data_IF_341550823861
#
_entry.id   IF_341550823861
#
_cell.length_a   1.000
_cell.length_b   1.000
_cell.length_c   1.000
_cell.angle_alpha   90.00
_cell.angle_beta   90.00
_cell.angle_gamma   90.00
#
_symmetry.space_group_name_H-M   'P 1'
#
loop_
_entity.id
_entity.type
_entity.pdbx_description
1 polymer ?
#
# COMPACT_ATOMS: atom_id res chain seq x y z
N UNK A 1 16.71 -44.40 45.87
CA UNK A 1 17.61 -44.65 44.66
C UNK A 1 18.49 -43.02 44.06
N UNK A 2 19.19 -43.36 44.21
CA UNK A 2 20.10 -41.50 44.19
C UNK A 2 20.70 -42.09 42.56
N UNK A 3 20.15 -40.93 41.86
CA UNK A 3 20.98 -40.79 40.74
C UNK A 3 22.04 -40.10 40.86
N UNK A 4 22.99 -40.45 40.06
CA UNK A 4 24.14 -39.91 39.48
C UNK A 4 24.55 -38.80 38.74
N UNK A 5 25.34 -37.86 39.00
CA UNK A 5 25.07 -36.74 38.05
C UNK A 5 26.26 -36.80 37.10
N UNK A 6 26.33 -36.42 35.75
CA UNK A 6 27.47 -36.57 34.57
C UNK A 6 28.06 -35.93 34.48
N UNK A 7 28.78 -34.67 35.89
CA UNK A 7 29.78 -33.93 35.84
C UNK A 7 29.88 -32.83 34.76
N UNK A 8 30.67 -31.77 34.87
CA UNK A 8 30.50 -30.90 33.46
C UNK A 8 31.65 -31.18 31.94
N UNK A 9 31.58 -30.86 31.36
CA UNK A 9 31.81 -31.12 30.06
C UNK A 9 33.14 -30.56 29.94
N UNK A 10 33.86 -31.54 29.18
CA UNK A 10 35.25 -31.22 29.14
C UNK A 10 35.91 -29.72 28.37
N UNK A 11 36.31 -28.88 28.67
CA UNK A 11 36.80 -27.78 28.89
C UNK A 11 37.85 -27.59 27.00
N UNK A 12 38.38 -29.06 26.60
CA UNK A 12 38.64 -29.49 25.49
C UNK A 12 38.01 -29.31 24.42
N UNK A 13 36.48 -28.97 24.51
CA UNK A 13 35.85 -29.26 23.14
C UNK A 13 35.50 -27.92 22.72
N UNK A 14 35.95 -26.80 23.54
CA UNK A 14 36.03 -25.32 23.62
C UNK A 14 37.16 -24.80 22.38
N UNK A 15 38.20 -25.69 21.85
CA UNK A 15 39.22 -25.32 21.34
C UNK A 15 39.04 -23.69 20.56
N UNK A 16 39.38 -22.82 20.71
CA UNK A 16 39.50 -21.84 19.82
C UNK A 16 40.50 -21.92 18.66
N UNK A 17 40.01 -22.06 17.76
CA UNK A 17 41.45 -22.22 16.42
C UNK A 17 42.04 -20.71 16.18
N UNK A 18 43.02 -20.67 16.58
CA UNK A 18 43.45 -19.43 15.99
C UNK A 18 44.01 -19.05 14.82
N UNK A 19 43.18 -18.27 14.15
CA UNK A 19 43.34 -18.60 12.89
C UNK A 19 44.23 -17.18 12.21
N UNK A 20 44.83 -16.84 13.26
CA UNK A 20 45.72 -15.26 12.76
C UNK A 20 46.84 -15.31 11.65
N UNK A 21 47.41 -16.21 11.72
CA UNK A 21 48.83 -16.82 10.82
C UNK A 21 48.18 -17.45 9.47
N UNK A 22 47.20 -17.81 9.46
CA UNK A 22 46.53 -18.11 8.20
C UNK A 22 45.82 -16.94 7.50
N UNK A 23 45.29 -15.93 8.64
CA UNK A 23 44.51 -14.74 7.68
C UNK A 23 46.02 -13.79 7.59
N UNK A 24 46.60 -13.45 7.94
CA UNK A 24 48.34 -13.19 7.76
C UNK A 24 48.43 -13.34 6.33
N UNK A 25 48.83 -14.57 6.49
CA UNK A 25 49.01 -15.26 4.81
C UNK A 25 48.65 -14.65 3.94
N UNK A 26 47.36 -15.14 3.69
CA UNK A 26 45.88 -14.62 3.18
C UNK A 26 46.24 -13.19 2.51
N UNK A 27 46.49 -12.30 3.69
CA UNK A 27 46.49 -11.06 3.13
C UNK A 27 47.86 -10.33 2.49
N UNK A 28 48.89 -11.06 2.79
CA UNK A 28 49.73 -10.70 2.07
C UNK A 28 50.25 -11.53 0.26
N UNK A 29 49.32 -12.62 0.52
CA UNK A 29 49.24 -13.22 -0.74
C UNK A 29 48.15 -12.23 -1.50
N UNK A 30 47.25 -11.37 -1.38
CA UNK A 30 46.57 -10.56 -2.12
C UNK A 30 47.56 -9.35 -2.12
N UNK A 31 47.95 -8.74 -1.39
CA UNK A 31 48.83 -7.78 -1.70
C UNK A 31 49.94 -7.85 -2.93
N UNK A 32 50.42 -9.35 -2.34
CA UNK A 32 51.48 -9.48 -3.74
C UNK A 32 50.96 -9.96 -5.06
N UNK A 33 49.50 -10.29 -5.39
CA UNK A 33 48.50 -10.25 -6.01
C UNK A 33 48.42 -8.89 -6.80
N UNK A 34 47.91 -7.99 -5.83
CA UNK A 34 47.72 -6.67 -6.37
C UNK A 34 48.85 -5.80 -6.73
N UNK A 35 49.70 -6.01 -6.27
CA UNK A 35 51.22 -5.09 -6.76
C UNK A 35 51.58 -5.37 -8.36
N UNK A 36 51.26 -7.30 -8.61
CA UNK A 36 51.54 -7.48 -10.31
C UNK A 36 50.41 -7.24 -10.88
N UNK A 37 49.39 -6.52 -10.60
CA UNK A 37 48.35 -5.59 -11.52
C UNK A 37 48.85 -4.45 -11.75
N UNK A 38 49.68 -3.94 -11.10
CA UNK A 38 49.53 -1.63 -11.18
C UNK A 38 50.23 -1.45 -12.02
N UNK A 39 50.05 -2.35 -12.98
CA UNK A 39 50.58 -1.26 -14.63
C UNK A 39 49.73 -0.88 -15.67
N UNK A 40 48.38 -0.30 -15.34
CA UNK A 40 47.24 0.71 -15.64
C UNK A 40 47.03 1.64 -14.92
N UNK A 41 46.87 2.67 -15.06
CA UNK A 41 46.57 4.13 -15.14
C UNK A 41 45.15 4.29 -14.11
N UNK A 42 44.78 3.43 -12.98
CA UNK A 42 43.84 3.88 -11.73
C UNK A 42 43.75 5.06 -10.85
N UNK A 43 43.82 6.09 -10.85
CA UNK A 43 43.21 6.97 -9.46
C UNK A 43 42.37 5.62 -8.20
N UNK A 44 43.19 5.53 -7.24
CA UNK A 44 42.37 4.81 -6.25
C UNK A 44 40.82 5.35 -6.05
N UNK A 45 40.09 3.99 -5.87
CA UNK A 45 38.92 4.26 -5.70
C UNK A 45 38.17 4.94 -4.29
N UNK A 46 37.63 5.96 -4.53
CA UNK A 46 37.32 7.05 -3.04
C UNK A 46 36.33 6.06 -2.69
N UNK A 47 37.21 6.13 -1.23
CA UNK A 47 36.27 5.24 -0.36
C UNK A 47 35.87 6.80 0.48
N UNK A 48 34.44 6.62 -0.14
CA UNK A 48 34.27 7.29 0.52
C UNK A 48 33.36 6.56 2.02
N UNK A 49 33.16 7.11 3.46
CA UNK A 49 32.46 6.67 4.19
C UNK A 49 31.15 7.17 4.45
N UNK A 50 30.62 8.21 3.53
CA UNK A 50 29.51 8.52 3.75
C UNK A 50 28.50 7.53 2.84
N UNK A 51 27.26 7.70 2.96
CA UNK A 51 26.45 6.50 2.25
C UNK A 51 26.20 6.89 0.30
N UNK A 52 26.15 6.64 -0.52
CA UNK A 52 25.59 7.07 -1.89
C UNK A 52 24.40 7.16 -1.76
N UNK A 53 23.57 8.59 -2.74
CA UNK A 53 22.20 8.60 -2.75
C UNK A 53 21.58 7.56 -2.73
N UNK A 54 21.90 6.61 -3.80
CA UNK A 54 21.13 5.13 -3.71
C UNK A 54 21.17 4.42 -2.73
N UNK A 55 21.76 4.62 -1.71
CA UNK A 55 21.56 3.93 -0.68
C UNK A 55 21.10 4.11 0.48
N UNK A 56 21.11 5.72 0.15
CA UNK A 56 20.17 6.96 1.39
C UNK A 56 18.37 6.24 0.82
N UNK A 57 18.33 6.81 -0.97
CA UNK A 57 17.31 6.35 -1.18
C UNK A 57 16.26 4.45 -0.86
N UNK A 58 17.17 3.68 -1.08
CA UNK A 58 16.95 2.70 -0.88
C UNK A 58 16.54 2.06 0.68
N UNK A 59 17.37 2.63 1.86
CA UNK A 59 17.14 3.00 3.00
C UNK A 59 15.76 3.44 3.25
N UNK A 60 15.59 4.78 2.78
CA UNK A 60 14.37 5.42 3.04
C UNK A 60 13.50 4.70 2.64
N UNK A 61 13.21 3.69 1.39
CA UNK A 61 11.85 3.07 0.94
C UNK A 61 11.61 2.62 1.79
N UNK A 62 12.81 1.05 1.92
CA UNK A 62 12.59 0.14 2.75
C UNK A 62 12.09 0.67 4.01
N UNK A 63 12.79 1.61 4.97
CA UNK A 63 12.28 2.43 6.51
C UNK A 63 10.30 2.53 6.09
N UNK A 64 10.14 2.85 5.10
CA UNK A 64 8.65 3.58 5.09
C UNK A 64 8.03 3.07 4.03
N UNK A 65 8.08 2.60 3.39
CA UNK A 65 7.23 2.09 2.44
C UNK A 65 6.90 0.49 2.84
N UNK A 66 7.76 -0.24 2.90
CA UNK A 66 7.85 -1.74 3.66
C UNK A 66 7.11 -2.09 4.89
N UNK A 67 6.26 -2.78 4.66
CA UNK A 67 5.13 -2.08 5.87
C UNK A 67 5.16 -4.04 6.24
N UNK A 68 5.14 -4.66 7.82
CA UNK A 68 5.49 -5.73 8.16
C UNK A 68 6.27 -6.19 9.42
N UNK A 69 6.05 -7.48 10.13
CA UNK A 69 7.36 -7.47 11.36
C UNK A 69 8.01 -9.02 10.12
N UNK A 70 8.93 -9.54 10.97
CA UNK A 70 9.58 -10.48 10.37
C UNK A 70 8.29 -11.51 10.26
N UNK A 71 7.21 -11.82 10.71
CA UNK A 71 6.30 -12.96 10.08
C UNK A 71 5.96 -12.62 8.74
N UNK A 72 5.94 -13.56 8.04
CA UNK A 72 5.68 -14.14 6.54
C UNK A 72 4.46 -13.41 5.77
N UNK A 73 3.23 -14.10 6.80
CA UNK A 73 2.06 -13.39 5.92
C UNK A 73 1.39 -11.92 6.17
N UNK A 74 2.27 -11.27 6.71
CA UNK A 74 1.58 -9.66 6.78
C UNK A 74 2.39 -8.76 6.39
N UNK A 75 1.88 -7.64 5.45
CA UNK A 75 2.92 -6.67 4.89
C UNK A 75 2.35 -6.39 3.50
N UNK A 76 2.95 -4.93 3.66
CA UNK A 76 2.86 -4.18 2.16
C UNK A 76 4.22 -4.23 1.68
N UNK A 77 4.50 -4.42 0.57
CA UNK A 77 5.64 -5.08 -0.68
C UNK A 77 6.70 -5.48 0.88
N UNK A 78 6.31 -6.32 1.55
CA UNK A 78 7.75 -7.35 2.69
C UNK A 78 8.20 -7.80 1.64
N UNK A 79 7.94 -8.52 0.61
CA UNK A 79 8.65 -9.47 0.02
C UNK A 79 9.88 -8.88 -0.74
N UNK A 80 9.93 -7.15 -0.80
CA UNK A 80 11.37 -6.82 -1.53
C UNK A 80 12.20 -7.34 -0.91
N UNK A 81 12.19 -7.02 0.72
CA UNK A 81 13.86 -7.00 0.98
C UNK A 81 14.29 -8.56 1.26
N UNK A 82 13.60 -9.71 0.92
CA UNK A 82 14.31 -10.94 0.67
C UNK A 82 14.75 -11.12 -0.74
N UNK A 83 13.91 -10.49 -1.74
CA UNK A 83 14.25 -10.52 -3.47
C UNK A 83 15.66 -9.89 -3.63
N UNK A 84 15.41 -8.53 -2.98
CA UNK A 84 16.70 -7.34 -3.23
C UNK A 84 18.04 -8.49 -2.95
N UNK A 85 17.68 -8.81 -1.51
CA UNK A 85 18.99 -9.99 -1.11
C UNK A 85 19.50 -11.28 -1.80
N UNK A 86 18.11 -12.01 -2.21
CA UNK A 86 18.44 -13.18 -2.96
C UNK A 86 18.67 -12.84 -4.34
N UNK A 87 18.28 -12.00 -5.08
CA UNK A 87 18.63 -11.44 -6.57
C UNK A 87 19.79 -10.72 -6.91
N UNK A 88 20.98 -10.51 -5.67
CA UNK A 88 21.92 -9.41 -5.53
C UNK A 88 22.20 -8.45 -6.55
N UNK A 89 21.11 -7.40 -5.83
CA UNK A 89 21.02 -6.25 -6.40
C UNK A 89 20.90 -5.76 -7.85
N UNK A 90 19.64 -6.61 -8.33
CA UNK A 90 19.73 -6.42 -9.76
C UNK A 90 19.35 -4.97 -10.05
N UNK A 91 20.18 -4.28 -10.96
CA UNK A 91 20.22 -2.61 -10.72
C UNK A 91 18.98 -2.55 -11.82
N UNK A 92 17.83 -2.79 -12.11
CA UNK A 92 16.71 -1.89 -12.60
C UNK A 92 15.88 -2.51 -10.98
N UNK A 93 15.85 -2.85 -9.75
CA UNK A 93 15.54 -3.25 -8.70
C UNK A 93 15.81 -1.84 -8.14
N UNK A 94 17.14 -1.72 -7.83
CA UNK A 94 18.42 -1.03 -7.46
C UNK A 94 17.77 0.43 -7.67
N UNK A 95 17.33 1.04 -9.05
CA UNK A 95 17.37 1.88 -9.47
C UNK A 95 16.08 2.84 -9.33
N UNK A 96 14.73 1.40 -9.23
CA UNK A 96 13.17 1.86 -8.94
C UNK A 96 13.49 2.06 -7.52
N UNK A 97 13.69 1.37 -6.53
CA UNK A 97 13.77 1.77 -4.77
C UNK A 97 14.33 2.69 -4.72
N UNK A 98 15.86 3.30 -4.89
CA UNK A 98 16.37 4.23 -5.09
C UNK A 98 15.42 5.95 -5.56
N UNK A 99 14.90 5.59 -6.57
CA UNK A 99 14.25 6.81 -7.29
C UNK A 99 12.84 7.16 -6.12
N UNK A 100 12.06 5.90 -6.06
CA UNK A 100 10.57 6.24 -4.76
C UNK A 100 11.15 6.85 -3.29
N UNK A 101 12.78 5.95 -3.08
CA UNK A 101 12.81 6.32 -1.62
C UNK A 101 13.35 7.87 -1.57
N UNK A 102 14.34 8.58 -2.74
CA UNK A 102 14.99 9.74 -2.93
C UNK A 102 13.83 10.75 -3.24
N UNK A 103 12.53 10.27 -3.82
CA UNK A 103 11.62 11.67 -4.44
C UNK A 103 10.63 11.92 -2.86
N UNK A 104 10.26 10.69 -2.25
CA UNK A 104 9.98 10.62 -0.84
C UNK A 104 10.82 11.60 -0.02
N UNK A 105 11.95 11.41 -0.08
CA UNK A 105 12.91 11.77 0.84
C UNK A 105 12.96 13.40 0.36
N UNK A 106 13.07 13.72 -0.50
CA UNK A 106 12.91 15.04 -1.31
C UNK A 106 11.97 15.92 -0.82
N UNK A 107 10.96 15.08 -0.86
CA UNK A 107 8.93 15.91 -0.81
C UNK A 107 9.32 16.32 1.32
N UNK A 108 9.79 15.08 1.59
CA UNK A 108 9.59 15.31 3.06
C UNK A 108 10.82 16.35 3.66
N UNK A 109 11.67 16.68 3.29
CA UNK A 109 12.86 17.70 3.62
C UNK A 109 12.67 18.94 2.95
N UNK A 110 11.98 19.04 1.64
CA UNK A 110 12.09 20.23 1.22
C UNK A 110 13.59 20.79 0.77
N UNK A 111 13.98 19.02 0.20
CA UNK A 111 15.42 19.44 -0.95
C UNK A 111 15.20 19.31 -2.35
N UNK A 112 14.91 19.70 -3.14
CA UNK A 112 14.89 19.90 -4.41
C UNK A 112 16.24 19.30 -4.99
N UNK A 113 17.38 19.42 -4.62
CA UNK A 113 18.39 18.16 -5.26
C UNK A 113 18.25 17.07 -5.36
N UNK A 114 17.84 16.28 -4.15
CA UNK A 114 17.34 15.55 -4.52
C UNK A 114 16.19 14.55 -4.98
N UNK A 115 15.38 15.86 -5.49
CA UNK A 115 14.32 15.31 -6.65
C UNK A 115 14.47 15.53 -7.68
N UNK A 116 16.27 16.22 -7.84
CA UNK A 116 16.73 15.98 -9.37
C UNK A 116 17.80 14.60 -9.46
N UNK A 117 18.17 14.14 -8.14
CA UNK A 117 18.53 12.81 -8.50
C UNK A 117 17.33 11.61 -8.58
N UNK A 118 16.48 11.96 -7.84
CA UNK A 118 15.47 11.11 -8.11
C UNK A 118 14.58 10.55 -9.25
N UNK A 119 14.89 11.62 -10.24
CA UNK A 119 14.30 11.56 -11.85
C UNK A 119 15.29 11.26 -12.45
N UNK A 120 16.78 11.31 -12.22
CA UNK A 120 18.01 10.69 -13.20
C UNK A 120 17.74 9.07 -12.35
N UNK A 121 17.64 8.88 -11.46
CA UNK A 121 17.35 7.50 -11.00
C UNK A 121 16.19 6.99 -11.83
N UNK A 122 14.70 7.34 -11.66
CA UNK A 122 13.61 6.93 -12.68
C UNK A 122 13.59 6.54 -14.12
N UNK A 123 14.92 7.52 -14.46
CA UNK A 123 15.02 7.32 -16.16
C UNK A 123 15.87 6.28 -16.03
N UNK A 124 17.30 6.28 -15.09
CA UNK A 124 17.71 4.66 -15.26
C UNK A 124 16.91 3.52 -15.08
N UNK A 125 15.59 3.69 -14.06
CA UNK A 125 14.93 2.33 -13.87
C UNK A 125 14.43 2.14 -14.85
N UNK A 126 13.59 3.40 -15.80
CA UNK A 126 12.73 3.29 -17.28
C UNK A 126 13.66 2.58 -17.91
N UNK A 127 14.90 2.39 -18.93
CA UNK A 127 15.85 2.18 -19.56
C UNK A 127 16.18 0.64 -19.12
N UNK A 128 16.50 0.36 -17.75
CA UNK A 128 16.57 -0.77 -17.70
C UNK A 128 15.42 -2.05 -17.52
N UNK A 129 14.02 -1.08 -17.52
CA UNK A 129 13.01 -1.64 -17.87
C UNK A 129 12.30 -2.27 -18.94
N UNK A 130 12.84 -1.30 -19.87
CA UNK A 130 12.55 -1.18 -21.66
C UNK A 130 13.58 -2.44 -22.19
N UNK A 131 15.03 -2.63 -21.37
CA UNK A 131 15.87 -3.57 -22.03
C UNK A 131 14.87 -5.13 -21.49
N UNK A 132 14.56 -5.17 -20.39
CA UNK A 132 14.22 -6.37 -19.27
C UNK A 132 12.91 -6.54 -20.39
N UNK A 133 12.28 -6.06 -20.89
CA UNK A 133 10.70 -6.12 -21.49
C UNK A 133 11.67 -6.66 -22.74
N UNK A 134 12.41 -5.77 -23.43
CA UNK A 134 12.89 -6.76 -24.80
C UNK A 134 13.06 -8.07 -24.72
N UNK A 135 13.22 -8.65 -23.52
CA UNK A 135 13.99 -10.12 -23.35
C UNK A 135 12.62 -10.78 -22.47
N UNK A 136 12.80 -12.00 -23.19
CA UNK A 136 11.38 -12.70 -23.06
C UNK A 136 11.60 -13.64 -21.64
N UNK A 137 12.94 -13.78 -21.62
CA UNK A 137 13.50 -14.51 -20.08
C UNK A 137 13.48 -13.62 -19.37
N UNK A 138 13.59 -12.10 -19.02
CA UNK A 138 14.05 -11.23 -18.17
C UNK A 138 12.63 -10.07 -17.91
N UNK A 139 11.67 -10.22 -18.69
CA UNK A 139 10.37 -9.70 -18.91
C UNK A 139 9.62 -10.25 -17.97
N UNK A 140 9.56 -11.32 -17.31
CA UNK A 140 8.64 -12.25 -16.17
C UNK A 140 9.83 -12.74 -14.87
N UNK A 141 10.94 -12.37 -14.88
CA UNK A 141 11.47 -12.24 -13.55
C UNK A 141 10.94 -11.49 -12.35
N UNK A 142 11.06 -11.93 -10.63
CA UNK A 142 10.98 -10.89 -9.73
C UNK A 142 11.01 -9.25 -9.99
N UNK A 143 12.44 -9.53 -10.04
CA UNK A 143 12.74 -8.28 -10.43
C UNK A 143 12.06 -7.40 -11.09
N UNK A 144 12.07 -7.16 -12.58
CA UNK A 144 11.02 -6.47 -13.23
C UNK A 144 9.88 -6.45 -12.67
N UNK A 145 8.96 -7.12 -12.50
CA UNK A 145 7.49 -6.91 -11.83
C UNK A 145 7.45 -5.78 -10.62
N UNK A 146 8.68 -6.27 -9.73
CA UNK A 146 8.74 -5.41 -8.43
C UNK A 146 9.29 -4.04 -8.70
N UNK A 147 10.14 -3.75 -10.13
CA UNK A 147 10.69 -2.24 -10.31
C UNK A 147 9.25 -1.63 -11.06
N UNK A 148 8.43 -2.66 -12.00
CA UNK A 148 6.96 -2.07 -12.45
C UNK A 148 6.28 -1.25 -11.23
N UNK A 149 6.29 -2.16 -10.44
CA UNK A 149 5.11 -1.91 -9.06
C UNK A 149 5.80 -1.11 -8.22
N UNK A 150 7.03 -0.62 -8.21
CA UNK A 150 7.90 0.49 -7.38
C UNK A 150 7.77 1.69 -7.93
N UNK A 151 7.65 1.90 -9.55
CA UNK A 151 8.08 3.23 -10.02
C UNK A 151 6.32 3.46 -10.26
N UNK A 152 5.27 2.84 -9.86
CA UNK A 152 4.36 3.02 -9.67
C UNK A 152 4.15 4.09 -8.10
N UNK A 153 4.61 3.71 -7.50
CA UNK A 153 4.61 4.62 -6.19
C UNK A 153 5.44 5.42 -6.14
N UNK A 154 6.42 5.60 -7.16
CA UNK A 154 7.36 6.88 -7.75
C UNK A 154 6.25 8.05 -8.10
N UNK A 155 5.46 7.51 -9.40
CA UNK A 155 4.35 8.43 -9.82
C UNK A 155 3.51 8.94 -8.63
N UNK A 156 2.98 7.70 -7.94
CA UNK A 156 1.80 8.95 -7.09
C UNK A 156 2.24 9.44 -5.92
N UNK A 157 3.56 9.30 -5.89
CA UNK A 157 4.72 10.21 -4.86
C UNK A 157 4.81 11.69 -5.84
N UNK A 158 5.16 11.64 -6.85
CA UNK A 158 5.07 12.62 -8.06
C UNK A 158 4.48 13.53 -9.11
N UNK A 159 3.26 12.69 -8.82
CA UNK A 159 2.00 12.90 -10.02
C UNK A 159 1.64 11.77 -10.46
N UNK A 160 0.06 11.81 -10.20
CA UNK A 160 -0.68 10.58 -10.33
C UNK A 160 -0.66 10.49 -11.69
N UNK A 161 -1.15 11.20 -12.83
CA UNK A 161 -1.49 10.88 -14.02
C UNK A 161 -0.69 9.65 -14.97
N UNK A 162 0.34 9.39 -14.56
CA UNK A 162 1.07 8.35 -14.78
C UNK A 162 1.48 6.49 -14.42
N UNK A 163 0.92 7.11 -13.12
CA UNK A 163 0.58 5.64 -12.17
C UNK A 163 -0.55 4.74 -12.48
N UNK A 164 -1.65 4.90 -13.46
CA UNK A 164 -2.16 4.55 -13.87
C UNK A 164 -1.45 3.70 -15.03
N UNK A 165 -0.29 3.63 -15.70
CA UNK A 165 -0.12 3.10 -17.02
C UNK A 165 0.75 2.15 -16.53
N UNK A 166 1.74 2.18 -15.57
CA UNK A 166 2.58 1.23 -14.34
C UNK A 166 1.33 0.08 -13.85
N UNK A 167 0.40 0.64 -13.17
CA UNK A 167 -0.77 -0.61 -12.64
C UNK A 167 -0.91 -1.54 -14.04
N UNK A 168 -1.39 -1.08 -15.41
CA UNK A 168 -1.03 -2.03 -16.37
C UNK A 168 -0.34 -2.67 -17.03
N UNK A 169 0.85 -2.27 -16.63
CA UNK A 169 1.66 -2.76 -17.57
C UNK A 169 2.03 -3.75 -15.85
N UNK A 170 2.19 -3.50 -14.56
CA UNK A 170 2.08 -4.78 -13.79
C UNK A 170 1.54 -5.72 -13.82
N UNK A 171 0.36 -5.24 -14.24
CA UNK A 171 -1.01 -6.48 -14.70
C UNK A 171 -0.63 -7.16 -15.74
N UNK A 172 -0.42 -6.46 -16.45
CA UNK A 172 0.33 -7.14 -17.82
C UNK A 172 1.53 -8.28 -18.12
N UNK A 173 2.40 -7.94 -16.97
CA UNK A 173 3.78 -8.64 -16.49
C UNK A 173 2.80 -10.02 -15.96
N UNK A 174 2.20 -9.61 -14.47
CA UNK A 174 1.50 -10.77 -14.31
C UNK A 174 0.55 -11.63 -14.93
N UNK A 175 0.01 -11.01 -15.98
CA UNK A 175 -0.85 -12.06 -17.00
C UNK A 175 0.67 -12.77 -18.41
N UNK A 176 1.84 -11.97 -18.33
CA UNK A 176 2.36 -12.68 -18.77
C UNK A 176 3.27 -14.04 -18.52
N UNK A 177 3.54 -13.82 -17.45
CA UNK A 177 4.59 -14.60 -15.70
C UNK A 177 3.05 -16.14 -15.95
N UNK A 178 2.29 -16.11 -16.05
CA UNK A 178 1.17 -16.88 -15.88
C UNK A 178 0.70 -18.23 -14.79
N UNK A 179 0.63 -18.98 -15.12
CA UNK A 179 -0.06 -19.86 -13.78
C UNK A 179 1.63 -20.06 -12.12
N UNK A 180 2.72 -20.12 -13.51
CA UNK A 180 4.08 -20.98 -12.67
C UNK A 180 4.52 -20.08 -11.48
N UNK A 181 3.81 -18.76 -11.79
CA UNK A 181 4.17 -17.60 -10.82
C UNK A 181 3.42 -18.03 -9.14
N UNK A 182 2.90 -19.22 -9.16
CA UNK A 182 1.96 -19.22 -7.81
C UNK A 182 3.28 -20.25 -6.95
N UNK A 183 3.87 -20.38 -7.11
CA UNK A 183 5.21 -21.65 -6.97
C UNK A 183 5.92 -21.23 -5.12
N UNK A 184 5.95 -19.89 -4.82
CA UNK A 184 6.47 -19.49 -3.87
C UNK A 184 5.63 -18.47 -3.18
N UNK A 185 5.50 -18.37 -1.44
CA UNK A 185 4.93 -17.37 -1.34
C UNK A 185 5.19 -15.86 -1.55
N UNK A 186 6.35 -15.53 -2.03
CA UNK A 186 6.75 -14.23 -2.37
C UNK A 186 6.14 -13.68 -3.75
N UNK A 187 5.90 -14.63 -4.18
CA UNK A 187 5.22 -14.40 -6.23
C UNK A 187 4.05 -14.09 -5.94
N UNK A 188 3.67 -15.13 -4.66
CA UNK A 188 2.06 -14.85 -4.78
C UNK A 188 1.58 -13.92 -4.16
N UNK A 189 2.27 -12.91 -3.51
CA UNK A 189 1.53 -11.71 -2.63
C UNK A 189 2.45 -10.57 -3.75
N UNK A 190 3.30 -10.54 -4.38
CA UNK A 190 3.42 -9.76 -6.13
C UNK A 190 1.87 -9.98 -6.93
N UNK A 191 1.54 -10.85 -7.25
CA UNK A 191 0.51 -10.89 -7.77
C UNK A 191 -0.59 -10.80 -6.87
N UNK A 192 -0.82 -10.64 -5.85
CA UNK A 192 -1.87 -9.98 -4.85
C UNK A 192 -2.01 -8.12 -4.71
N UNK A 193 -0.37 -8.34 -4.57
CA UNK A 193 0.05 -6.64 -4.78
C UNK A 193 -0.57 -5.83 -6.16
N UNK A 194 -0.31 -6.62 -7.49
CA UNK A 194 -0.95 -6.31 -8.52
C UNK A 194 -2.34 -6.35 -8.48
N UNK A 195 -3.23 -7.09 -8.28
CA UNK A 195 -4.59 -7.12 -8.37
C UNK A 195 -5.05 -6.00 -7.20
N UNK A 196 -4.08 -5.57 -6.08
CA UNK A 196 -5.27 -4.77 -5.48
C UNK A 196 -4.76 -3.50 -6.13
N UNK A 197 -3.73 -2.77 -6.82
CA UNK A 197 -3.47 -1.85 -7.61
C UNK A 197 -4.13 -1.60 -9.03
N UNK A 198 -4.41 -2.69 -9.79
CA UNK A 198 -5.32 -2.84 -10.54
C UNK A 198 -7.22 -2.45 -10.46
N UNK A 199 -7.19 -2.87 -8.85
CA UNK A 199 -8.43 -3.25 -8.36
C UNK A 199 -9.07 -1.38 -7.98
N UNK A 200 -8.08 -0.43 -7.94
CA UNK A 200 -7.93 0.74 -7.28
C UNK A 200 -7.76 1.41 -8.98
N UNK A 201 -7.06 0.94 -9.81
CA UNK A 201 -7.08 1.59 -11.05
C UNK A 201 -8.40 1.30 -11.36
N UNK A 202 -9.30 0.38 -12.20
CA UNK A 202 -10.52 0.01 -12.57
C UNK A 202 -11.57 0.62 -12.10
N UNK A 203 -11.65 0.97 -10.73
CA UNK A 203 -12.47 1.76 -9.83
C UNK A 203 -12.23 3.48 -10.27
N UNK A 204 -11.17 3.88 -10.70
CA UNK A 204 -11.30 5.29 -11.05
C UNK A 204 -11.39 5.58 -12.83
N UNK A 205 -10.71 4.32 -13.46
CA UNK A 205 -11.31 4.40 -14.76
C UNK A 205 -11.86 3.91 -15.18
N UNK A 206 -12.69 4.16 -16.63
CA UNK A 206 -13.63 3.27 -17.15
C UNK A 206 -13.36 1.81 -18.23
N UNK A 207 -12.37 1.10 -17.39
CA UNK A 207 -12.22 -0.46 -17.63
C UNK A 207 -12.52 -1.63 -16.45
N UNK A 208 -12.99 -2.60 -16.89
CA UNK A 208 -13.24 -3.46 -15.88
C UNK A 208 -12.17 -4.31 -15.63
N UNK A 209 -12.00 -5.53 -14.77
CA UNK A 209 -10.93 -6.35 -14.13
C UNK A 209 -10.76 -7.52 -15.79
N UNK A 210 -9.50 -7.31 -15.81
CA UNK A 210 -9.38 -8.27 -17.42
C UNK A 210 -9.68 -9.87 -16.74
N UNK A 211 -10.28 -10.34 -18.42
CA UNK A 211 -10.64 -11.81 -18.00
C UNK A 211 -9.87 -12.58 -16.97
N UNK A 212 -8.21 -12.74 -17.69
CA UNK A 212 -6.88 -12.96 -17.87
C UNK A 212 -7.02 -12.88 -15.89
N UNK A 213 -6.82 -11.77 -15.61
CA UNK A 213 -6.32 -11.58 -14.03
C UNK A 213 -7.63 -12.61 -13.24
N UNK A 214 -9.05 -12.44 -13.68
CA UNK A 214 -9.88 -13.36 -12.69
C UNK A 214 -9.64 -14.41 -12.80
N UNK A 215 -9.15 -15.41 -14.17
CA UNK A 215 -8.63 -16.61 -14.17
C UNK A 215 -7.42 -16.29 -13.12
N UNK A 216 -6.44 -15.94 -13.16
CA UNK A 216 -4.96 -16.24 -12.29
C UNK A 216 -5.60 -15.74 -10.85
N UNK A 217 -6.64 -15.50 -10.56
CA UNK A 217 -6.87 -15.12 -9.56
C UNK A 217 -7.80 -16.76 -8.63
N UNK A 218 -8.41 -17.10 -9.52
CA UNK A 218 -9.04 -18.30 -9.60
C UNK A 218 -7.54 -19.58 -9.42
N UNK A 219 -6.52 -19.66 -10.07
CA UNK A 219 -5.43 -20.47 -9.80
C UNK A 219 -4.95 -19.96 -8.35
N UNK A 220 -4.29 -18.80 -8.24
CA UNK A 220 -4.09 -18.47 -6.96
C UNK A 220 -4.69 -18.66 -5.69
N UNK A 221 -5.89 -18.53 -5.84
CA UNK A 221 -7.23 -19.35 -5.03
C UNK A 221 -6.49 -20.76 -4.48
N UNK A 222 -5.55 -21.67 -5.18
CA UNK A 222 -5.39 -22.97 -5.01
C UNK A 222 -3.83 -22.96 -3.58
N UNK A 223 -3.39 -22.08 -4.15
CA UNK A 223 -1.95 -22.07 -3.78
C UNK A 223 -1.92 -21.03 -2.21
N UNK A 224 -3.32 -20.42 -1.94
CA UNK A 224 -3.01 -19.70 -0.37
C UNK A 224 -4.28 -19.77 0.22
N UNK A 225 -3.97 -19.38 1.20
CA UNK A 225 -5.50 -19.45 2.30
C UNK A 225 -6.50 -18.45 2.05
N UNK A 226 -7.32 -18.78 1.39
CA UNK A 226 -9.02 -18.16 1.16
C UNK A 226 -9.95 -17.28 1.87
N UNK A 227 -9.26 -18.00 3.03
CA UNK A 227 -10.56 -17.89 4.20
C UNK A 227 -9.82 -16.43 5.00
N UNK A 228 -8.55 -15.99 4.78
CA UNK A 228 -8.36 -14.55 4.72
C UNK A 228 -9.22 -13.27 4.92
N UNK A 229 -9.11 -12.77 6.00
CA UNK A 229 -9.81 -11.15 5.48
C UNK A 229 -9.15 -10.75 4.14
N UNK A 230 -7.82 -10.70 4.41
CA UNK A 230 -6.94 -9.78 3.17
C UNK A 230 -7.28 -10.32 1.89
N UNK A 231 -7.42 -11.89 1.57
CA UNK A 231 -7.71 -12.60 0.48
C UNK A 231 -9.06 -12.36 0.05
N UNK A 232 -10.06 -12.19 0.92
CA UNK A 232 -11.46 -11.85 0.77
C UNK A 232 -11.76 -10.42 0.20
N UNK A 233 -10.69 -9.56 0.88
CA UNK A 233 -11.45 -8.01 0.59
C UNK A 233 -10.55 -8.04 -1.12
N UNK A 234 -9.51 -8.68 -1.06
CA UNK A 234 -9.35 -8.45 -2.87
C UNK A 234 -10.18 -8.95 -4.32
N UNK A 235 -10.62 -10.23 -3.58
CA UNK A 235 -11.81 -10.89 -4.36
C UNK A 235 -13.17 -9.57 -4.37
N UNK A 236 -13.73 -9.10 -2.99
CA UNK A 236 -15.04 -8.31 -2.91
C UNK A 236 -14.07 -6.54 -3.85
N UNK A 237 -12.93 -6.32 -3.77
CA UNK A 237 -12.77 -5.13 -4.47
C UNK A 237 -12.49 -5.80 -6.06
N UNK A 238 -12.50 -6.46 -6.37
CA UNK A 238 -12.47 -6.96 -8.13
C UNK A 238 -14.02 -6.95 -8.52
N UNK A 239 -15.02 -7.91 -7.22
CA UNK A 239 -16.45 -7.50 -7.67
C UNK A 239 -16.59 -6.30 -7.56
N UNK A 240 -16.49 -5.42 -6.96
CA UNK A 240 -16.76 -3.79 -6.96
C UNK A 240 -16.64 -2.95 -7.93
N UNK A 241 -15.25 -3.23 -8.82
CA UNK A 241 -14.99 -2.71 -9.86
C UNK A 241 -15.20 -3.48 -10.86
N UNK A 242 -15.82 -4.36 -11.42
CA UNK A 242 -16.62 -4.81 -11.90
C UNK A 242 -17.85 -4.47 -12.09
N UNK A 243 -18.60 -4.48 -10.62
CA UNK A 243 -20.26 -3.95 -10.63
C UNK A 243 -19.74 -2.03 -11.21
N UNK A 244 -18.81 -1.45 -10.36
CA UNK A 244 -19.22 -0.18 -10.84
C UNK A 244 -18.89 0.32 -12.34
N UNK A 245 -18.11 -0.86 -12.93
CA UNK A 245 -17.72 -0.87 -14.28
C UNK A 245 -19.14 -1.05 -15.40
N UNK A 246 -19.78 -2.06 -14.67
CA UNK A 246 -21.62 -2.23 -15.23
C UNK A 246 -22.48 -1.32 -15.29
N UNK A 247 -22.39 -0.49 -14.01
CA UNK A 247 -23.18 0.22 -14.09
C UNK A 247 -22.90 1.85 -14.58
N UNK A 248 -21.65 1.92 -15.04
CA UNK A 248 -20.88 3.16 -15.85
C UNK A 248 -21.45 2.80 -16.87
N UNK A 249 -21.57 2.16 -17.15
CA UNK A 249 -21.96 1.46 -19.14
C UNK A 249 -23.43 1.45 -19.65
N UNK A 250 -24.15 1.11 -17.98
CA UNK A 250 -25.90 0.71 -18.01
C UNK A 250 -26.53 2.12 -18.00
N UNK A 251 -26.08 3.13 -18.80
CA UNK A 251 -27.18 4.39 -18.77
C UNK A 251 -28.36 4.84 -19.39
N UNK A 252 -28.36 3.42 -20.35
CA UNK A 252 -30.00 3.55 -20.94
C UNK A 252 -30.78 2.47 -20.54
N UNK A 253 -30.12 1.67 -19.38
CA UNK A 253 -31.71 0.23 -19.60
C UNK A 253 -31.58 -0.73 -18.58
N UNK A 254 -32.71 -0.37 -17.86
CA UNK A 254 -33.40 -1.83 -17.54
C UNK A 254 -32.99 -2.92 -16.21
N UNK A 255 -31.95 -3.22 -15.61
CA UNK A 255 -31.57 -4.02 -14.77
C UNK A 255 -31.37 -3.32 -13.47
N UNK A 256 -31.59 -2.49 -13.08
CA UNK A 256 -31.76 -1.93 -11.64
C UNK A 256 -31.56 -2.91 -10.62
N UNK A 257 -32.64 -4.11 -10.55
CA UNK A 257 -32.70 -4.28 -9.61
C UNK A 257 -31.69 -5.78 -9.45
N UNK A 258 -31.02 -6.31 -10.72
CA UNK A 258 -30.38 -7.18 -10.88
C UNK A 258 -28.87 -6.54 -10.15
N UNK A 259 -28.70 -5.61 -10.51
CA UNK A 259 -27.64 -4.73 -10.07
C UNK A 259 -27.50 -4.66 -8.85
N UNK A 260 -28.76 -4.20 -8.05
CA UNK A 260 -29.14 -4.16 -6.47
C UNK A 260 -28.74 -5.12 -5.59
N UNK A 261 -29.48 -6.70 -6.20
CA UNK A 261 -29.10 -7.95 -5.93
C UNK A 261 -27.55 -8.26 -5.94
N UNK A 262 -27.10 -7.72 -6.69
CA UNK A 262 -25.37 -8.12 -7.20
C UNK A 262 -24.66 -7.01 -5.97
N UNK A 263 -24.76 -5.95 -5.43
CA UNK A 263 -24.59 -4.64 -4.34
C UNK A 263 -24.89 -6.07 -3.14
N UNK A 264 -26.31 -6.42 -2.96
CA UNK A 264 -27.00 -6.97 -1.90
C UNK A 264 -26.04 -8.02 -1.49
N UNK A 265 -25.64 -8.76 -2.50
CA UNK A 265 -24.69 -10.09 -2.59
C UNK A 265 -23.47 -9.24 -2.04
N UNK A 266 -22.54 -8.46 -2.08
CA UNK A 266 -21.14 -8.28 -2.09
C UNK A 266 -21.56 -7.69 -0.86
N UNK A 267 -22.72 -7.09 -0.30
CA UNK A 267 -22.46 -6.07 1.09
C UNK A 267 -23.02 -7.50 1.97
N UNK A 268 -23.45 -8.46 2.06
CA UNK A 268 -23.34 -10.06 2.70
C UNK A 268 -21.85 -9.91 2.69
N UNK A 269 -21.29 -10.20 1.78
CA UNK A 269 -20.21 -10.87 2.35
C UNK A 269 -18.62 -10.27 2.63
N UNK A 270 -19.19 -8.57 2.51
CA UNK A 270 -18.21 -7.12 3.26
C UNK A 270 -19.37 -7.88 4.80
N UNK A 271 -19.96 -8.02 5.13
CA UNK A 271 -20.09 -8.28 6.28
C UNK A 271 -19.57 -9.48 7.10
N UNK A 272 -19.67 -10.73 6.58
CA UNK A 272 -18.90 -11.61 6.70
C UNK A 272 -17.35 -11.71 6.91
N UNK A 273 -16.48 -10.52 5.89
CA UNK A 273 -15.12 -10.10 5.66
C UNK A 273 -14.84 -9.32 6.83
N UNK A 274 -15.49 -8.42 7.28
CA UNK A 274 -15.49 -7.58 8.78
C UNK A 274 -15.60 -7.92 9.66
N UNK A 275 -16.04 -9.60 10.19
CA UNK A 275 -16.47 -10.12 11.49
C UNK A 275 -15.05 -11.06 11.22
N UNK A 276 -14.51 -11.68 10.65
CA UNK A 276 -13.13 -11.74 10.09
C UNK A 276 -12.18 -11.01 10.63
N UNK A 277 -12.33 -9.82 10.20
CA UNK A 277 -11.11 -8.63 10.06
C UNK A 277 -11.24 -8.43 11.81
N UNK A 278 -12.10 -8.44 12.32
CA UNK A 278 -12.46 -8.22 13.78
C UNK A 278 -11.58 -8.81 14.89
N UNK A 279 -11.58 -10.16 14.02
CA UNK A 279 -10.94 -11.07 15.02
C UNK A 279 -9.53 -11.14 14.49
N UNK A 280 -9.61 -10.83 13.29
CA UNK A 280 -7.65 -11.24 12.95
C UNK A 280 -6.87 -9.89 12.98
N UNK A 281 -7.66 -8.63 12.96
CA UNK A 281 -7.00 -7.63 13.34
C UNK A 281 -7.90 -6.37 14.71
N UNK A 282 -8.06 -7.12 15.20
CA UNK A 282 -8.95 -6.11 16.49
C UNK A 282 -8.42 -4.35 16.64
N UNK A 283 -9.41 -3.72 17.16
CA UNK A 283 -8.41 -2.35 17.79
C UNK A 283 -9.71 -2.13 18.79
N UNK A 284 -8.80 -0.76 19.34
CA UNK A 284 -9.50 -0.34 20.43
C UNK A 284 -10.15 1.07 20.50
N UNK A 285 -11.25 1.18 20.38
CA UNK A 285 -11.67 2.84 20.38
C UNK A 285 -11.64 3.62 21.52
N UNK A 286 -10.93 4.65 21.72
CA UNK A 286 -10.95 5.75 23.18
C UNK A 286 -11.15 7.09 22.42
N UNK A 287 -11.76 7.94 23.73
CA UNK A 287 -11.56 8.70 23.40
C UNK A 287 -10.89 10.03 24.34
N UNK A 288 -10.26 10.69 23.59
CA UNK A 288 -9.89 11.98 23.70
C UNK A 288 -10.11 13.14 23.38
N UNK A 289 -10.68 13.45 24.79
CA UNK A 289 -11.66 14.84 24.83
C UNK A 289 -10.60 16.29 24.92
N UNK A 290 -9.97 16.57 25.37
CA UNK A 290 -8.24 17.19 25.80
C UNK A 290 -7.40 17.09 24.29
N UNK A 291 -7.59 16.40 23.28
CA UNK A 291 -6.88 15.98 22.20
C UNK A 291 -6.78 17.47 21.09
N UNK A 292 -6.03 17.57 20.60
CA UNK A 292 -5.99 18.74 19.83
C UNK A 292 -7.03 18.52 18.71
N UNK A 293 -7.95 19.27 18.62
CA UNK A 293 -9.15 19.41 17.54
C UNK A 293 -8.89 19.26 16.20
N UNK A 294 -7.37 20.01 15.57
CA UNK A 294 -6.76 19.68 14.34
C UNK A 294 -6.67 18.32 14.12
N UNK A 295 -6.55 17.60 15.44
CA UNK A 295 -5.34 15.96 15.32
C UNK A 295 -6.94 15.14 15.09
N UNK A 296 -7.38 15.22 16.51
CA UNK A 296 -8.49 14.38 16.61
C UNK A 296 -10.25 14.89 16.65
N UNK A 297 -10.98 14.15 15.31
CA UNK A 297 -11.98 14.65 14.87
C UNK A 297 -12.66 14.01 16.28
N UNK A 298 -13.85 14.79 17.04
CA UNK A 298 -14.83 14.30 17.85
C UNK A 298 -14.32 14.07 18.95
N UNK A 299 -12.98 14.35 19.65
CA UNK A 299 -12.46 13.34 20.63
C UNK A 299 -12.33 11.64 20.85
N UNK A 300 -12.67 11.01 19.75
CA UNK A 300 -12.53 9.94 18.88
C UNK A 300 -11.00 9.29 18.71
N UNK A 301 -10.84 8.19 18.97
CA UNK A 301 -9.38 7.76 18.63
C UNK A 301 -9.46 6.33 18.17
N UNK A 302 -9.27 5.73 17.22
CA UNK A 302 -9.40 3.75 17.25
C UNK A 302 -7.69 3.58 17.40
N UNK A 303 -7.53 2.82 18.08
CA UNK A 303 -5.81 2.16 18.17
C UNK A 303 -5.73 0.55 17.64
N UNK A 304 -4.79 0.46 16.78
CA UNK A 304 -5.08 -0.65 16.17
C UNK A 304 -3.15 -0.94 16.59
N UNK A 305 -3.00 -2.20 16.13
CA UNK A 305 -1.76 -3.11 17.29
C UNK A 305 -0.63 -2.31 15.83
N UNK A 306 -0.77 -2.63 14.57
CA UNK A 306 0.52 -1.72 13.39
C UNK A 306 -0.71 -1.60 12.50
N UNK A 307 0.36 -0.76 11.42
CA UNK A 307 -0.09 0.56 10.53
C UNK A 307 -0.55 -1.03 9.47
N UNK A 308 -0.36 -1.63 9.42
CA UNK A 308 -0.86 -2.56 8.53
C UNK A 308 -1.96 -3.30 8.84
N UNK A 309 -2.37 -3.34 9.52
CA UNK A 309 -4.37 -3.72 10.10
C UNK A 309 -4.88 -2.08 10.38
N UNK A 310 -4.74 -0.59 10.30
CA UNK A 310 -5.02 0.49 9.91
C UNK A 310 -5.15 0.06 8.38
N UNK A 311 -4.56 -0.25 7.58
CA UNK A 311 -4.26 -0.37 6.34
C UNK A 311 -5.49 -0.91 6.07
N UNK A 312 -5.57 -2.44 6.40
CA UNK A 312 -6.57 -3.66 5.99
C UNK A 312 -8.16 -3.35 5.89
N UNK A 313 -8.35 -2.55 7.82
CA UNK A 313 -9.29 -1.98 7.68
C UNK A 313 -10.10 -0.48 6.97
N UNK A 314 -8.93 0.42 6.61
CA UNK A 314 -9.56 1.44 5.84
C UNK A 314 -9.26 1.09 4.05
N UNK A 315 -9.01 0.08 3.98
CA UNK A 315 -9.48 -0.55 2.33
C UNK A 315 -10.78 -1.24 2.12
N UNK A 316 -10.82 -2.16 3.66
CA UNK A 316 -12.74 -2.25 3.69
C UNK A 316 -13.24 -1.49 3.72
N UNK A 317 -12.91 -0.70 4.46
CA UNK A 317 -14.21 0.88 4.30
C UNK A 317 -14.44 1.45 3.18
N UNK A 318 -12.79 1.59 2.62
CA UNK A 318 -12.86 2.91 1.47
C UNK A 318 -14.03 1.75 0.15
N UNK A 319 -13.69 -0.07 0.12
CA UNK A 319 -14.31 -0.62 -0.91
C UNK A 319 -16.15 -0.87 -0.17
N UNK A 320 -16.44 -0.99 0.76
CA UNK A 320 -17.41 -0.88 1.64
C UNK A 320 -18.41 0.67 1.28
N UNK A 321 -17.57 1.62 1.29
CA UNK A 321 -18.04 3.42 0.84
C UNK A 321 -18.52 3.07 -0.42
N UNK A 322 -17.99 2.62 -1.28
CA UNK A 322 -17.94 2.73 -2.88
C UNK A 322 -19.05 1.77 -3.37
N UNK A 323 -19.59 0.77 -2.88
CA UNK A 323 -20.32 -0.33 -2.40
C UNK A 323 -21.70 0.50 -2.20
N UNK A 324 -22.15 1.12 -0.74
CA UNK A 324 -23.07 1.91 -0.39
C UNK A 324 -23.18 3.00 -1.57
N UNK A 325 -22.38 3.94 -2.20
CA UNK A 325 -22.36 5.18 -2.95
C UNK A 325 -23.17 4.06 -4.74
N UNK A 326 -22.77 3.07 -5.06
CA UNK A 326 -23.22 2.41 -5.74
C UNK A 326 -24.98 1.82 -5.21
N UNK A 327 -25.66 1.75 -3.87
CA UNK A 327 -26.47 0.82 -3.60
C UNK A 327 -27.38 1.95 -3.62
N UNK A 328 -26.73 3.30 -3.10
CA UNK A 328 -27.47 4.76 -2.89
C UNK A 328 -28.12 4.90 -4.45
N UNK A 329 -26.94 4.91 -5.45
CA UNK A 329 -27.04 5.21 -6.75
C UNK A 329 -28.38 4.45 -7.99
N UNK A 330 -28.21 3.26 -7.31
CA UNK A 330 -29.01 2.35 -7.45
C UNK A 330 -30.76 2.30 -7.02
N UNK A 331 -30.62 2.64 -5.94
CA UNK A 331 -31.95 3.35 -4.66
C UNK A 331 -32.82 4.36 -5.80
N UNK A 332 -31.92 5.34 -6.06
CA UNK A 332 -32.78 6.56 -6.29
C UNK A 332 -33.03 6.60 -7.87
N UNK A 333 -32.49 5.54 -8.77
CA UNK A 333 -32.96 5.10 -9.72
C UNK A 333 -34.17 3.96 -10.18
N UNK A 334 -34.56 3.26 -8.86
CA UNK A 334 -35.44 2.44 -8.71
C UNK A 334 -36.50 3.78 -8.48
N UNK A 335 -36.29 4.66 -7.26
CA UNK A 335 -37.13 5.10 -6.49
C UNK A 335 -37.57 6.81 -7.91
N UNK A 336 -36.72 6.60 -8.87
CA UNK A 336 -37.62 8.02 -9.81
C UNK A 336 -38.18 6.93 -11.09
N UNK A 337 -38.53 5.51 -10.35
CA UNK A 337 -39.61 4.79 -11.25
C UNK A 337 -40.61 4.88 -10.54
N UNK A 338 -41.54 4.09 -11.63
CA UNK A 338 -43.28 4.03 -11.28
C UNK A 338 -43.24 2.78 -9.97
N UNK A 339 -43.59 2.95 -9.12
CA UNK A 339 -43.27 1.61 -7.80
C UNK A 339 -44.64 1.95 -7.17
N UNK A 340 -45.33 0.58 -6.42
CA UNK A 340 -46.35 0.55 -6.12
C UNK A 340 -46.12 1.59 -4.49
N UNK A 341 -46.51 1.33 -3.32
CA UNK A 341 -46.14 2.45 -2.15
C UNK A 341 -45.33 2.00 -1.12
N UNK A 342 -46.14 0.49 -1.25
CA UNK A 342 -45.08 -0.87 -0.59
C UNK A 342 -43.82 -0.51 -0.59
N UNK A 343 -43.25 -1.22 -1.90
CA UNK A 343 -41.84 -1.08 -2.51
C UNK A 343 -41.23 0.24 -2.28
N UNK A 344 -41.47 1.41 -2.53
CA UNK A 344 -41.23 2.54 -1.90
C UNK A 344 -41.09 2.87 -0.82
N UNK A 345 -42.01 2.56 0.38
CA UNK A 345 -41.27 2.62 1.34
C UNK A 345 -40.10 1.77 1.94
N UNK A 346 -39.94 0.59 1.22
CA UNK A 346 -39.24 -0.33 1.79
C UNK A 346 -38.00 0.21 1.17
N UNK A 347 -37.93 0.59 -0.24
CA UNK A 347 -36.54 1.10 -0.76
C UNK A 347 -35.94 2.26 -0.23
N UNK A 348 -36.96 3.57 0.43
CA UNK A 348 -36.68 4.83 1.42
C UNK A 348 -36.03 4.27 2.54
N UNK A 349 -36.45 2.65 3.31
CA UNK A 349 -35.88 2.58 4.33
C UNK A 349 -34.04 2.15 3.94
N UNK A 350 -34.50 1.18 2.61
CA UNK A 350 -32.74 0.81 2.76
C UNK A 350 -32.00 1.67 2.08
N UNK A 351 -32.47 2.83 1.76
CA UNK A 351 -31.27 3.84 1.01
C UNK A 351 -30.99 4.74 2.66
N UNK A 352 -32.31 5.13 3.57
CA UNK A 352 -31.58 5.25 5.05
C UNK A 352 -30.63 4.50 5.71
N UNK A 353 -30.95 3.35 5.67
CA UNK A 353 -30.03 2.38 6.31
C UNK A 353 -28.45 2.43 5.46
N UNK A 354 -28.63 2.67 4.46
CA UNK A 354 -26.98 2.65 3.25
C UNK A 354 -26.16 4.09 3.80
N UNK A 355 -27.39 4.88 3.75
CA UNK A 355 -26.58 6.42 4.24
C UNK A 355 -25.89 6.44 5.64
N UNK A 356 -26.60 5.75 6.87
CA UNK A 356 -26.67 5.40 8.17
C UNK A 356 -24.77 5.14 7.74
N UNK A 357 -24.82 3.65 7.45
CA UNK A 357 -23.79 2.93 7.58
C UNK A 357 -22.52 3.96 6.11
N UNK A 358 -23.06 4.72 5.43
CA UNK A 358 -21.83 5.62 5.12
C UNK A 358 -21.13 6.16 5.49
N UNK A 359 -22.34 6.97 6.32
CA UNK A 359 -21.74 7.90 7.77
C UNK A 359 -21.02 7.68 8.50
N UNK A 360 -21.43 6.25 9.07
CA UNK A 360 -20.49 5.26 10.06
C UNK A 360 -19.16 5.19 9.25
N UNK A 361 -19.17 4.46 8.39
CA UNK A 361 -18.07 3.81 7.56
C UNK A 361 -16.54 5.35 7.55
N UNK A 362 -17.27 6.38 7.52
CA UNK A 362 -16.66 7.59 7.62
C UNK A 362 -15.96 8.21 8.37
N UNK A 363 -17.29 8.23 9.53
CA UNK A 363 -16.22 8.47 10.69
C UNK A 363 -15.43 7.43 11.57
N UNK A 364 -15.82 5.84 11.67
CA UNK A 364 -14.60 5.01 11.66
C UNK A 364 -13.30 5.44 11.02
N UNK A 365 -13.39 5.44 9.76
CA UNK A 365 -12.29 5.87 8.79
C UNK A 365 -11.28 7.33 9.48
N UNK A 366 -11.92 8.37 9.87
CA UNK A 366 -11.69 9.33 10.37
C UNK A 366 -10.84 8.82 11.47
N UNK A 367 -11.10 8.26 12.31
CA UNK A 367 -11.05 7.79 14.02
C UNK A 367 -9.88 7.18 13.61
N UNK A 368 -8.93 6.93 12.32
CA UNK A 368 -7.92 6.00 12.18
C UNK A 368 -6.92 7.08 12.26
N UNK A 369 -6.98 8.37 11.69
CA UNK A 369 -6.01 9.00 11.29
C UNK A 369 -4.78 9.69 12.33
N UNK A 370 -5.55 9.61 13.60
CA UNK A 370 -4.27 10.10 14.60
C UNK A 370 -3.43 8.98 14.71
N UNK A 371 -3.65 7.92 15.25
CA UNK A 371 -2.54 6.97 14.87
C UNK A 371 -2.08 6.87 13.40
N UNK A 372 -2.75 6.96 12.52
CA UNK A 372 -2.14 6.56 11.30
C UNK A 372 -1.30 7.52 10.65
N UNK A 373 -0.95 8.61 10.76
CA UNK A 373 0.18 9.53 10.93
C UNK A 373 0.84 10.03 12.15
N UNK A 374 0.73 8.79 13.48
CA UNK A 374 1.93 8.65 14.27
C UNK A 374 1.61 10.24 15.15
N UNK A 375 0.81 10.71 15.20
CA UNK A 375 0.60 12.01 15.56
C UNK A 375 -0.12 12.27 17.23
N UNK A 376 0.13 10.58 17.46
CA UNK A 376 -0.26 9.93 19.24
C UNK A 376 0.04 9.46 19.30
N UNK A 377 0.83 9.06 20.03
CA UNK A 377 2.26 8.29 21.08
C UNK A 377 1.16 7.03 21.61
N UNK A 378 2.35 6.05 21.15
CA UNK A 378 1.83 4.84 21.57
C UNK A 378 2.72 4.56 23.00
N UNK A 379 1.99 4.56 24.20
CA UNK A 379 2.51 4.27 25.55
C UNK A 379 3.34 3.33 25.97
N UNK A 380 3.90 2.67 24.60
CA UNK A 380 4.65 1.06 25.10
C UNK A 380 6.39 0.93 23.78
N UNK A 381 6.13 2.11 22.89
CA UNK A 381 7.57 1.71 22.24
C UNK A 381 9.31 2.03 22.85
N UNK A 382 9.67 0.87 22.90
CA UNK A 382 11.13 0.88 23.69
C UNK A 382 12.34 1.46 23.19
N UNK A 383 11.60 1.96 21.52
CA UNK A 383 12.76 2.47 20.67
C UNK A 383 12.94 3.85 20.73
N UNK A 384 14.49 4.28 21.00
CA UNK A 384 15.12 5.79 21.34
C UNK A 384 14.61 6.37 20.53
N UNK A 385 13.45 7.17 20.89
CA UNK A 385 12.85 8.57 20.40
C UNK A 385 14.29 9.50 19.66
N UNK A 386 14.94 9.12 18.61
CA UNK A 386 15.55 10.14 17.60
C UNK A 386 14.44 11.58 17.77
N UNK A 387 14.84 12.35 17.67
CA UNK A 387 13.78 13.52 17.91
C UNK A 387 13.58 13.49 16.23
N UNK A 388 12.10 12.79 16.00
CA UNK A 388 11.84 12.82 14.82
C UNK A 388 9.79 13.66 14.75
N UNK A 389 10.64 14.98 14.99
CA UNK A 389 9.70 15.78 14.77
C UNK A 389 9.27 16.31 13.59
N UNK A 390 9.77 15.79 12.32
CA UNK A 390 8.72 15.68 10.96
C UNK A 390 7.69 15.21 11.67
N UNK A 391 7.37 16.07 10.89
CA UNK A 391 5.51 16.54 10.56
C UNK A 391 4.97 15.17 9.85
N UNK A 392 4.50 13.68 10.26
CA UNK A 392 3.34 12.88 9.50
C UNK A 392 4.96 12.44 9.09
N UNK A 393 4.18 10.72 9.08
CA UNK A 393 4.72 10.04 8.24
C UNK A 393 4.01 9.53 7.12
N UNK A 394 4.98 9.79 6.16
CA UNK A 394 4.46 9.93 4.59
C UNK A 394 3.94 8.90 4.14
N UNK A 395 4.25 7.99 4.70
CA UNK A 395 3.40 6.48 4.64
C UNK A 395 2.15 6.64 4.87
N UNK A 396 1.84 7.37 6.09
CA UNK A 396 0.59 7.41 6.40
C UNK A 396 -0.47 8.54 6.09
N UNK A 397 0.61 9.19 5.18
CA UNK A 397 -0.48 10.68 4.82
C UNK A 397 -0.58 10.28 3.36
N UNK A 398 0.50 9.11 2.84
CA UNK A 398 -0.19 8.67 1.08
C UNK A 398 -1.24 7.42 1.53
N UNK A 399 -1.44 6.65 2.51
CA UNK A 399 -2.31 6.08 2.57
C UNK A 399 -4.02 6.48 3.25
N UNK A 400 -3.82 7.96 3.81
CA UNK A 400 -5.29 8.23 4.11
C UNK A 400 -5.57 9.33 3.18
N UNK A 401 -4.72 10.12 1.89
CA UNK A 401 -4.82 10.79 0.97
C UNK A 401 -6.27 10.44 0.44
N UNK A 402 -6.73 9.02 -0.39
CA UNK A 402 -7.90 8.61 -0.91
C UNK A 402 -8.86 8.71 0.31
N UNK A 403 -8.84 7.94 1.00
CA UNK A 403 -10.24 7.76 1.90
C UNK A 403 -10.08 9.16 2.53
N UNK A 404 -9.33 9.90 2.92
CA UNK A 404 -10.18 11.53 3.38
C UNK A 404 -10.67 11.90 2.10
N UNK A 405 -10.31 12.13 1.00
CA UNK A 405 -11.09 12.42 -0.40
C UNK A 405 -12.11 11.71 -0.30
N UNK A 406 -12.25 10.18 -0.05
CA UNK A 406 -13.81 9.48 -0.37
C UNK A 406 -14.86 10.25 1.02
N UNK A 407 -14.51 10.37 2.16
CA UNK A 407 -14.92 10.76 3.36
C UNK A 407 -15.70 12.50 2.73
N UNK A 408 -14.54 13.35 2.55
CA UNK A 408 -14.75 14.53 1.99
C UNK A 408 -15.94 14.94 0.85
N UNK A 409 -15.59 14.06 -0.16
CA UNK A 409 -16.94 14.10 -1.24
C UNK A 409 -17.82 13.65 -0.88
N UNK A 410 -17.99 13.06 0.42
CA UNK A 410 -19.84 12.24 0.22
C UNK A 410 -20.98 13.04 0.71
N UNK A 411 -22.17 12.57 0.20
CA UNK A 411 -23.28 13.78 0.64
C UNK A 411 -23.80 13.60 2.39
N UNK A 412 -23.14 12.69 3.10
CA UNK A 412 -23.52 12.35 4.14
C UNK A 412 -22.66 13.57 5.38
N UNK A 413 -21.43 13.49 4.66
CA UNK A 413 -20.60 14.31 5.55
C UNK A 413 -21.18 15.64 5.95
N UNK A 414 -20.68 16.08 7.37
CA UNK A 414 -21.30 17.61 7.72
C UNK A 414 -20.11 18.54 7.49
N UNK A 415 -20.56 19.91 7.20
CA UNK A 415 -19.58 21.12 6.66
C UNK A 415 -18.47 20.96 7.52
N UNK A 416 -18.37 21.07 9.04
CA UNK A 416 -17.54 21.06 9.78
C UNK A 416 -16.48 20.27 9.35
N UNK A 417 -17.08 18.93 9.52
CA UNK A 417 -16.19 17.48 8.65
C UNK A 417 -15.33 17.42 7.66
N UNK A 418 -15.80 18.09 6.67
CA UNK A 418 -15.74 18.59 5.36
C UNK A 418 -14.45 19.76 5.26
N UNK A 419 -14.61 20.18 5.82
CA UNK A 419 -13.63 21.78 6.16
C UNK A 419 -12.27 20.86 6.86
N UNK A 420 -12.37 19.93 8.25
CA UNK A 420 -11.88 19.20 8.68
C UNK A 420 -10.85 18.44 7.75
N UNK A 421 -11.31 17.61 6.92
CA UNK A 421 -10.65 16.97 5.81
C UNK A 421 -9.91 17.79 5.05
N UNK A 422 -10.54 18.64 4.34
CA UNK A 422 -10.10 19.36 3.88
C UNK A 422 -8.20 20.16 4.05
N UNK A 423 -8.74 20.75 5.46
CA UNK A 423 -7.31 21.10 6.41
C UNK A 423 -6.12 19.40 6.38
N UNK A 424 -6.69 18.57 6.30
CA UNK A 424 -5.68 17.30 6.83
C UNK A 424 -5.69 16.94 5.50
N UNK A 425 -6.08 17.33 4.14
CA UNK A 425 -5.32 16.90 3.11
C UNK A 425 -4.35 18.02 2.39
N UNK A 426 -4.44 19.41 2.70
CA UNK A 426 -3.63 20.17 2.60
C UNK A 426 -2.25 19.84 3.27
N UNK A 427 -2.27 19.66 4.89
CA UNK A 427 -1.38 19.21 5.46
C UNK A 427 -0.60 18.40 5.20
N UNK A 428 -1.46 17.30 4.46
CA UNK A 428 -0.61 16.05 3.78
C UNK A 428 0.00 16.33 2.57
N UNK A 429 -0.51 17.19 1.75
CA UNK A 429 0.44 17.96 0.69
C UNK A 429 1.33 18.80 1.15
N UNK A 430 1.36 19.75 1.95
CA UNK A 430 2.50 20.39 2.21
C UNK A 430 3.70 20.10 2.97
N UNK A 431 3.53 19.41 3.88
CA UNK A 431 4.52 18.19 4.51
C UNK A 431 5.13 16.90 3.82
N UNK A 432 3.96 16.40 3.52
CA UNK A 432 4.97 15.33 2.73
C UNK A 432 4.83 15.32 1.02
N UNK A 433 4.60 16.47 0.71
CA UNK A 433 5.19 16.87 -0.58
C UNK A 433 3.97 16.30 -1.45
N UNK A 434 3.04 15.31 -0.91
CA UNK A 434 2.19 14.52 -2.15
C UNK A 434 0.94 15.63 -2.83
N UNK A 435 1.71 15.69 -4.11
CA UNK A 435 0.67 17.01 -4.77
C UNK A 435 -0.67 16.55 -5.37
N UNK A 436 -1.42 15.51 -5.00
CA UNK A 436 -2.46 14.18 -5.49
C UNK A 436 -3.16 14.94 -4.10
N UNK A 437 -2.85 15.76 -3.11
CA UNK A 437 -3.47 15.17 -1.51
C UNK A 437 -4.23 16.76 -1.99
N UNK A 438 -3.16 17.95 -2.54
CA UNK A 438 -3.89 18.93 -2.72
C UNK A 438 -4.69 19.28 -3.80
N UNK A 439 -4.49 18.30 -4.91
CA UNK A 439 -5.67 18.44 -6.14
C UNK A 439 -6.99 17.82 -5.32
N UNK A 440 -6.73 17.08 -4.67
CA UNK A 440 -7.94 16.34 -4.09
C UNK A 440 -8.90 17.43 -2.92
N UNK A 441 -8.15 18.00 -2.77
CA UNK A 441 -8.71 19.00 -1.25
C UNK A 441 -9.59 20.00 -2.11
N UNK A 442 -8.57 20.34 -3.50
CA UNK A 442 -9.18 21.18 -3.97
C UNK A 442 -10.90 21.09 -5.14
N UNK A 443 -10.95 19.58 -5.16
CA UNK A 443 -11.91 19.23 -5.89
C UNK A 443 -13.27 18.80 -4.76
N UNK A 444 -12.61 18.46 -3.23
CA UNK A 444 -13.65 18.83 -2.41
C UNK A 444 -14.17 20.10 -1.95
N UNK A 445 -13.24 21.20 -2.14
CA UNK A 445 -13.54 22.65 -2.03
C UNK A 445 -14.62 23.02 -3.21
N UNK A 446 -14.73 22.55 -4.53
CA UNK A 446 -15.46 22.86 -5.19
C UNK A 446 -17.20 22.29 -5.29
N UNK A 447 -16.98 20.84 -4.36
CA UNK A 447 -18.24 19.87 -4.04
C UNK A 447 -19.32 20.63 -3.07
N UNK A 448 -18.07 21.41 -2.29
CA UNK A 448 -18.77 22.18 -1.17
C UNK A 448 -19.30 23.16 -1.47
N UNK A 449 -18.68 24.14 -2.65
CA UNK A 449 -19.51 25.30 -2.61
C UNK A 449 -20.88 25.26 -4.04
N UNK A 450 -20.72 24.15 -4.30
CA UNK A 450 -21.99 23.42 -5.61
C UNK A 450 -23.02 23.24 -4.61
N UNK A 451 -22.63 22.54 -2.87
CA UNK A 451 -23.71 21.73 -1.82
C UNK A 451 -24.63 23.40 -1.42
N UNK A 452 -24.87 24.41 -1.57
CA UNK A 452 -25.28 25.48 -1.26
C UNK A 452 -26.62 25.92 -1.32
#
# INVERSE_FOLDING_TARGET
>A
MRETCPGYRDEWELVFRDQTDQTIKRTKEKRARSANAAGANDSPPARGLSPSPDEIGINYFIRNFVIGNQSSSRGYLNYIPSVYLNDGEHPTLVSSLAAVGLVALANSTQQPELASHARAKYSEAICNINSALASPSESVKDSTLMSVISLGLFEQVSGFDTWLRHVEGAAALVVARGKKQFSTPVTIRMFIQARADLVIASLHSTKPIPKDMLELQEEAAKHTDTTTAFWQLGVLGTRCANLLFALRGSIRGGAWAEYLEEATSIERDFQRTVERLAIAEPYTTTQEPSGDPTIVLNGRVDRYKDIWSIRLWNNCRNLQMILCEMICYLLNGLLGGDLPSTLQMSMNYRLQETLERLSKLGNDFLATIPQAMELSSLPSDPRPSLDLSFRGNVTGGYMLTWGLYMVGKCAVTTKETRKWIIQRLQSIGSNSGTAVALQLAEDIIKIDQLSV
#
